data_IF_287852625699
#
_entry.id   IF_287852625699
#
_cell.length_a   1.000
_cell.length_b   1.000
_cell.length_c   1.000
_cell.angle_alpha   90.00
_cell.angle_beta   90.00
_cell.angle_gamma   90.00
#
_symmetry.space_group_name_H-M   'P 1'
#
loop_
_entity.id
_entity.type
_entity.pdbx_description
1 polymer ?
#
# COMPACT_ATOMS: atom_id res chain seq x y z
N UNK A 1 -8.79 -11.65 31.34
CA UNK A 1 -8.59 -12.66 29.99
C UNK A 1 -8.51 -12.32 28.77
N UNK A 2 -7.07 -12.41 28.22
CA UNK A 2 -6.85 -11.70 27.08
C UNK A 2 -7.44 -12.68 25.89
N UNK A 3 -8.67 -12.33 25.20
CA UNK A 3 -9.07 -12.73 24.53
C UNK A 3 -7.66 -12.31 22.98
N UNK A 4 -6.92 -13.46 22.80
CA UNK A 4 -5.91 -13.62 21.79
C UNK A 4 -6.99 -13.57 20.78
N UNK A 5 -7.23 -11.99 19.76
CA UNK A 5 -8.08 -11.95 18.64
C UNK A 5 -6.94 -12.34 17.91
N UNK A 6 -6.48 -13.45 17.29
CA UNK A 6 -5.26 -14.01 16.66
C UNK A 6 -6.07 -14.49 15.16
N UNK A 7 -6.56 -13.70 14.12
CA UNK A 7 -6.56 -14.00 12.94
C UNK A 7 -5.62 -14.87 12.59
N UNK A 8 -5.69 -16.39 11.82
CA UNK A 8 -4.53 -16.86 11.73
C UNK A 8 -3.53 -16.66 10.88
N UNK A 9 -2.49 -15.88 10.86
CA UNK A 9 -2.02 -15.44 9.73
C UNK A 9 -0.68 -16.28 9.43
N UNK A 10 -0.13 -16.51 8.11
CA UNK A 10 1.12 -17.27 8.18
C UNK A 10 2.02 -16.92 9.52
N UNK A 11 2.95 -17.70 10.12
CA UNK A 11 3.98 -16.80 10.74
C UNK A 11 4.88 -15.95 9.92
N UNK A 12 5.37 -15.86 9.30
CA UNK A 12 5.91 -14.89 8.12
C UNK A 12 5.59 -13.26 8.85
N UNK A 13 3.95 -13.47 8.81
CA UNK A 13 3.27 -11.95 8.72
C UNK A 13 3.20 -11.46 9.96
N UNK A 14 2.77 -12.95 11.01
CA UNK A 14 1.87 -12.95 12.32
C UNK A 14 2.24 -12.12 13.15
N UNK A 15 3.84 -11.52 13.32
CA UNK A 15 4.69 -10.12 14.53
C UNK A 15 3.91 -9.37 13.71
N UNK A 16 3.75 -8.58 12.53
CA UNK A 16 3.77 -7.51 12.17
C UNK A 16 1.94 -7.01 11.62
N UNK A 17 1.55 -7.96 11.72
CA UNK A 17 0.18 -7.70 11.51
C UNK A 17 -0.96 -7.70 12.43
N UNK A 18 -2.00 -6.96 12.70
CA UNK A 18 -2.94 -6.98 13.90
C UNK A 18 -4.42 -7.61 12.87
N UNK A 19 -4.92 -7.76 13.73
CA UNK A 19 -6.24 -7.88 13.35
C UNK A 19 -7.79 -6.57 13.81
N UNK A 20 -8.27 -6.27 13.13
CA UNK A 20 -9.55 -5.83 13.58
C UNK A 20 -10.57 -6.61 13.04
N UNK A 21 -11.43 -7.22 14.76
CA UNK A 21 -12.89 -7.79 14.49
C UNK A 21 -13.78 -7.10 14.31
N UNK A 22 -13.64 -5.92 14.31
CA UNK A 22 -14.94 -5.31 14.07
C UNK A 22 -14.81 -4.81 12.41
N UNK A 23 -13.53 -4.85 11.62
CA UNK A 23 -14.23 -4.78 10.26
C UNK A 23 -13.60 -6.46 9.48
N UNK A 24 -12.99 -7.01 10.29
CA UNK A 24 -12.22 -8.51 9.88
C UNK A 24 -10.82 -8.20 8.71
N UNK A 25 -10.51 -7.10 9.20
CA UNK A 25 -9.85 -6.88 8.20
C UNK A 25 -8.24 -6.86 9.13
N UNK A 26 -7.24 -7.30 8.59
CA UNK A 26 -5.66 -6.92 8.81
C UNK A 26 -4.95 -5.33 9.00
N UNK A 27 -4.10 -5.02 9.77
CA UNK A 27 -4.16 -4.00 10.06
C UNK A 27 -2.40 -3.76 10.42
N UNK A 28 -1.75 -2.59 9.94
CA UNK A 28 -0.25 -2.29 10.85
C UNK A 28 -0.52 -1.07 11.72
N UNK A 29 -0.71 -0.80 12.66
CA UNK A 29 -0.70 0.34 13.72
C UNK A 29 0.56 1.03 13.45
N UNK A 30 1.05 2.20 13.67
CA UNK A 30 2.47 2.78 13.49
C UNK A 30 2.99 2.67 15.04
N UNK A 31 4.05 2.85 15.14
CA UNK A 31 4.80 2.93 16.65
C UNK A 31 4.21 4.50 17.22
N UNK A 32 4.05 3.95 18.54
CA UNK A 32 3.82 5.20 19.26
C UNK A 32 4.92 6.56 19.48
N UNK A 33 4.37 7.74 18.94
CA UNK A 33 2.77 8.21 19.53
C UNK A 33 1.66 7.96 18.95
N UNK A 34 2.23 7.83 17.61
CA UNK A 34 0.88 7.42 16.34
C UNK A 34 0.16 6.43 16.30
N UNK A 35 0.60 5.47 17.23
CA UNK A 35 -0.69 4.19 17.27
C UNK A 35 -1.96 4.27 17.10
N UNK A 36 -2.60 5.77 16.70
CA UNK A 36 -4.17 5.45 16.30
C UNK A 36 -3.76 5.66 14.59
N UNK A 37 -2.80 5.71 14.24
CA UNK A 37 -3.13 5.45 12.69
C UNK A 37 -2.58 4.45 12.22
N UNK A 38 -3.10 3.61 11.57
CA UNK A 38 -3.40 2.70 11.29
C UNK A 38 -3.09 2.45 9.67
N UNK A 39 -2.16 1.39 8.91
CA UNK A 39 -2.33 1.41 7.31
C UNK A 39 -3.43 0.33 7.28
N UNK A 40 -3.92 -0.09 6.54
CA UNK A 40 -5.27 -0.96 6.19
C UNK A 40 -5.29 -1.49 4.64
N UNK A 41 -6.48 -2.52 4.97
CA UNK A 41 -6.61 -2.26 3.02
C UNK A 41 -7.78 -1.56 2.71
N UNK A 42 -7.63 -1.27 1.30
CA UNK A 42 -8.95 -0.19 0.89
C UNK A 42 -10.02 -0.55 0.22
N UNK A 43 -11.19 0.64 0.64
CA UNK A 43 -12.09 0.24 0.63
C UNK A 43 -13.05 0.57 -0.48
N UNK A 44 -13.47 0.20 -1.03
CA UNK A 44 -14.24 0.74 -1.63
C UNK A 44 -15.28 2.02 -1.37
N UNK A 45 -15.75 2.27 -0.33
CA UNK A 45 -16.05 3.49 0.08
C UNK A 45 -15.52 4.54 0.82
N UNK A 46 -14.33 4.35 0.41
CA UNK A 46 -12.93 6.02 0.38
C UNK A 46 -13.00 6.34 -0.62
N UNK A 47 -13.85 6.41 -1.87
CA UNK A 47 -13.64 6.98 -3.36
C UNK A 47 -14.09 8.14 -3.32
N UNK A 48 -15.53 9.09 -2.32
CA UNK A 48 -15.23 10.11 -2.39
C UNK A 48 -14.12 10.85 -1.53
N UNK A 49 -13.51 10.20 -0.73
CA UNK A 49 -12.15 11.10 -0.20
C UNK A 49 -11.26 11.21 -0.93
N UNK A 50 -10.87 10.01 -1.49
CA UNK A 50 -9.35 10.54 -2.41
C UNK A 50 -9.40 11.57 -3.31
N UNK A 51 -10.36 11.93 -4.18
CA UNK A 51 -10.77 13.36 -4.76
C UNK A 51 -10.04 14.75 -4.06
N UNK A 52 -10.93 14.94 -3.24
CA UNK A 52 -10.26 15.99 -2.27
C UNK A 52 -8.58 15.97 -1.76
N UNK A 53 -8.52 14.99 -1.13
CA UNK A 53 -7.42 14.60 -1.13
C UNK A 53 -6.16 15.04 -2.07
N UNK A 54 -6.18 14.41 -3.13
CA UNK A 54 -5.33 14.01 -4.88
C UNK A 54 -5.47 15.70 -5.25
N UNK A 55 -6.44 17.34 -4.75
CA UNK A 55 -6.74 18.01 -5.68
C UNK A 55 -6.02 19.30 -4.18
N UNK A 56 -5.32 18.40 -3.11
CA UNK A 56 -4.86 19.53 -2.22
C UNK A 56 -3.27 20.10 -3.08
N UNK A 57 -3.03 21.55 -3.36
CA UNK A 57 -1.77 21.52 -3.98
C UNK A 57 -0.37 20.73 -3.70
N UNK A 58 -0.08 21.12 -2.27
CA UNK A 58 0.78 20.23 -1.72
C UNK A 58 1.05 18.59 -1.79
N UNK A 59 -0.18 18.22 -1.69
CA UNK A 59 -0.49 17.20 -2.45
C UNK A 59 0.01 16.33 -4.01
N UNK A 60 -0.66 17.60 -4.92
CA UNK A 60 -0.59 17.25 -6.38
C UNK A 60 0.67 17.37 -6.86
N UNK A 61 1.84 18.08 -6.03
CA UNK A 61 2.66 18.70 -6.67
C UNK A 61 3.85 17.70 -6.92
N UNK A 62 3.29 16.62 -5.85
CA UNK A 62 4.43 15.33 -5.44
C UNK A 62 4.06 14.22 -6.32
N UNK A 63 2.93 14.20 -6.82
CA UNK A 63 1.98 13.34 -8.08
C UNK A 63 2.94 12.61 -9.11
N UNK A 64 3.37 11.83 -9.61
CA UNK A 64 4.30 11.61 -11.06
C UNK A 64 3.12 11.51 -11.77
N UNK A 65 1.86 11.05 -11.79
CA UNK A 65 0.99 10.82 -12.95
C UNK A 65 -0.29 10.92 -12.65
N UNK A 66 -1.05 10.92 -11.94
CA UNK A 66 -2.68 11.75 -11.75
C UNK A 66 -2.57 13.04 -12.71
N UNK A 67 -3.72 13.30 -13.49
CA UNK A 67 -3.56 14.63 -13.89
C UNK A 67 -4.45 15.53 -13.09
N UNK A 68 -4.01 16.79 -12.83
CA UNK A 68 -4.34 17.52 -12.12
C UNK A 68 -5.37 18.68 -12.93
N UNK A 69 -6.88 18.60 -12.02
CA UNK A 69 -7.41 18.13 -11.57
C UNK A 69 -7.73 16.71 -11.57
N UNK A 70 -7.73 15.91 -10.17
CA UNK A 70 -7.54 14.50 -10.21
C UNK A 70 -9.56 14.04 -10.25
N UNK A 71 -9.38 13.44 -11.68
CA UNK A 71 -11.26 12.94 -11.99
C UNK A 71 -11.41 11.68 -10.92
N UNK A 72 -13.04 11.95 -10.29
CA UNK A 72 -13.36 11.15 -9.76
C UNK A 72 -13.03 9.55 -10.12
N UNK A 73 -13.27 8.94 -11.57
CA UNK A 73 -13.48 7.74 -11.92
C UNK A 73 -12.45 7.20 -11.43
N UNK A 74 -10.46 8.30 -11.85
CA UNK A 74 -9.65 7.33 -11.62
C UNK A 74 -9.48 6.98 -10.05
N UNK A 75 -10.28 7.93 -9.08
CA UNK A 75 -10.10 7.11 -8.11
C UNK A 75 -10.94 5.76 -7.70
N UNK A 76 -12.16 5.62 -8.62
CA UNK A 76 -12.74 4.03 -8.62
C UNK A 76 -11.94 2.80 -9.09
N UNK A 77 -10.73 3.21 -9.98
CA UNK A 77 -10.47 2.53 -10.88
C UNK A 77 -9.30 2.15 -10.23
N UNK A 78 -8.40 2.93 -9.38
CA UNK A 78 -7.28 2.79 -8.46
C UNK A 78 -7.78 2.20 -6.94
N UNK A 79 -8.85 2.11 -6.45
CA UNK A 79 -9.70 1.51 -5.22
C UNK A 79 -9.48 -0.20 -5.47
N UNK A 80 -10.14 -0.47 -6.88
CA UNK A 80 -10.49 -1.29 -7.77
C UNK A 80 -9.16 -2.54 -7.18
N UNK A 81 -8.16 -1.79 -8.26
CA UNK A 81 -6.75 -2.41 -8.39
C UNK A 81 -6.02 -2.59 -7.09
N UNK A 82 -6.39 -1.45 -6.07
CA UNK A 82 -5.68 -1.99 -5.08
C UNK A 82 -6.56 -2.69 -3.52
N UNK A 83 -7.53 -3.10 -4.16
CA UNK A 83 -8.51 -4.31 -3.78
C UNK A 83 -7.48 -5.81 -4.24
N UNK A 84 -7.81 -5.84 -5.66
CA UNK A 84 -7.01 -6.86 -6.45
C UNK A 84 -5.97 -7.24 -5.91
N UNK A 85 -5.25 -6.61 -5.71
CA UNK A 85 -3.61 -6.44 -4.93
C UNK A 85 -3.58 -6.92 -3.29
N UNK A 86 -4.60 -6.57 -2.57
CA UNK A 86 -4.79 -6.72 -1.17
C UNK A 86 -5.30 -8.23 -1.34
N UNK A 87 -6.23 -8.87 -2.10
CA UNK A 87 -6.97 -9.75 -1.84
C UNK A 87 -5.74 -11.05 -2.38
N UNK A 88 -5.13 -11.10 -3.82
CA UNK A 88 -3.66 -11.50 -3.86
C UNK A 88 -3.26 -11.56 -2.84
N UNK A 89 -2.50 -10.77 -2.44
CA UNK A 89 -1.71 -10.34 -1.36
C UNK A 89 -2.39 -11.75 0.20
N UNK A 90 -3.89 -11.43 0.53
CA UNK A 90 -4.09 -12.53 1.37
C UNK A 90 -4.45 -13.76 1.39
N UNK A 91 -4.24 -14.08 -0.41
CA UNK A 91 -4.27 -15.53 -0.40
C UNK A 91 -2.66 -16.16 0.16
N UNK A 92 -2.09 -15.23 0.51
CA UNK A 92 -0.40 -16.07 0.54
C UNK A 92 -0.54 -15.58 2.08
N UNK A 93 -0.70 -14.95 2.71
CA UNK A 93 -0.82 -14.19 4.23
C UNK A 93 -1.92 -15.36 4.88
N UNK A 94 -2.57 -15.93 4.04
CA UNK A 94 -3.39 -16.70 4.85
C UNK A 94 -3.12 -18.22 4.94
N UNK A 95 -2.23 -18.80 4.50
CA UNK A 95 -1.81 -19.67 4.38
C UNK A 95 -0.79 -20.45 5.62
N UNK A 96 -1.32 -20.36 6.79
CA UNK A 96 -1.08 -20.89 7.83
C UNK A 96 0.27 -21.88 7.83
N UNK A 97 -0.03 -22.91 7.34
CA UNK A 97 1.10 -24.19 7.66
C UNK A 97 2.16 -24.20 6.43
N UNK A 98 1.85 -23.44 5.06
CA UNK A 98 3.01 -23.82 4.07
C UNK A 98 4.32 -22.86 4.28
N UNK A 99 5.08 -22.78 4.07
CA UNK A 99 6.16 -22.13 4.19
C UNK A 99 6.13 -21.11 2.69
N UNK A 100 6.01 -20.01 3.43
CA UNK A 100 5.24 -18.75 1.85
C UNK A 100 6.79 -18.15 1.80
N UNK A 101 7.14 -17.91 0.89
CA UNK A 101 8.40 -16.74 0.40
C UNK A 101 8.00 -15.08 0.44
N UNK A 102 8.48 -14.33 0.23
CA UNK A 102 7.95 -12.62 0.43
C UNK A 102 7.03 -12.82 -0.70
N UNK A 103 6.06 -11.42 -0.25
CA UNK A 103 5.52 -10.82 -1.18
C UNK A 103 5.91 -9.78 -1.76
N UNK A 104 5.57 -9.88 -2.82
CA UNK A 104 6.49 -8.65 -3.69
C UNK A 104 5.18 -7.17 -4.45
N UNK A 105 4.51 -7.25 -3.34
CA UNK A 105 3.75 -5.77 -3.33
C UNK A 105 3.43 -5.16 -1.97
N UNK A 106 2.64 -4.79 -1.20
CA UNK A 106 2.28 -3.76 0.30
C UNK A 106 0.84 -3.94 -0.04
N UNK A 107 -0.04 -4.79 0.35
CA UNK A 107 -1.27 -4.61 0.40
C UNK A 107 -2.16 -3.87 1.62
N UNK A 108 -1.25 -2.96 2.34
CA UNK A 108 -2.20 -2.41 3.20
C UNK A 108 -1.61 -0.94 3.29
N UNK A 109 -2.20 -0.73 2.21
CA UNK A 109 -1.50 1.07 1.67
C UNK A 109 -2.19 2.16 1.83
N UNK A 110 -3.66 1.82 2.48
CA UNK A 110 -4.77 2.83 2.97
C UNK A 110 -4.25 3.31 4.46
N UNK A 111 -3.91 4.87 4.53
CA UNK A 111 -3.55 4.95 5.77
C UNK A 111 -5.01 5.72 6.28
N UNK A 112 -5.50 5.39 7.89
CA UNK A 112 -6.38 5.52 8.87
C UNK A 112 -6.02 6.03 9.84
N UNK A 113 -6.53 6.89 10.08
CA UNK A 113 -6.69 7.29 11.75
C UNK A 113 -8.02 6.98 12.60
N UNK A 114 -7.46 6.33 13.63
CA UNK A 114 -8.80 5.74 14.53
C UNK A 114 -8.87 6.57 15.64
N UNK A 115 -10.26 7.13 15.78
CA UNK A 115 -10.62 8.51 16.67
C UNK A 115 -11.03 7.73 18.01
N UNK A 116 -11.38 8.53 18.80
CA UNK A 116 -11.39 7.97 20.56
C UNK A 116 -12.44 6.85 20.53
N UNK A 117 -13.34 6.98 19.58
CA UNK A 117 -14.94 6.16 19.66
C UNK A 117 -14.30 5.17 18.64
N UNK A 118 -13.52 4.61 17.99
CA UNK A 118 -13.19 3.71 17.05
C UNK A 118 -13.36 4.41 16.14
N UNK A 119 -14.30 5.31 15.47
CA UNK A 119 -14.01 6.28 14.19
C UNK A 119 -12.97 5.49 12.77
N UNK A 120 -13.26 5.69 11.90
CA UNK A 120 -11.92 5.12 10.96
C UNK A 120 -12.02 6.70 9.98
N UNK A 121 -11.21 7.31 10.13
CA UNK A 121 -10.88 8.37 8.81
C UNK A 121 -9.96 8.11 7.95
N UNK A 122 -10.04 8.43 6.42
CA UNK A 122 -8.94 7.88 5.61
C UNK A 122 -8.14 8.90 5.51
N UNK A 123 -6.98 9.14 5.57
CA UNK A 123 -6.39 10.45 5.17
C UNK A 123 -5.41 10.27 4.07
N UNK A 124 -5.34 9.23 3.58
CA UNK A 124 -4.68 8.69 2.02
C UNK A 124 -3.65 7.55 2.10
N UNK A 125 -2.84 7.21 0.45
CA UNK A 125 -2.35 6.21 0.57
C UNK A 125 -0.88 6.05 0.17
N UNK A 126 -0.25 5.06 0.79
CA UNK A 126 0.96 5.04 0.76
C UNK A 126 1.50 3.59 0.14
N UNK A 127 1.42 4.05 -1.58
CA UNK A 127 1.86 2.83 -1.98
C UNK A 127 3.54 2.60 -1.85
N UNK A 128 4.01 1.41 -2.17
CA UNK A 128 5.30 0.84 -1.80
C UNK A 128 5.54 -0.38 -3.24
N UNK A 129 6.21 0.27 -4.22
CA UNK A 129 6.41 -0.42 -5.04
C UNK A 129 7.87 -0.59 -5.20
N UNK A 130 8.60 -1.69 -6.19
CA UNK A 130 10.15 -1.85 -6.48
C UNK A 130 9.94 -0.17 -7.72
N UNK A 131 11.10 0.45 -7.45
CA UNK A 131 11.65 1.78 -7.99
C UNK A 131 11.81 0.81 -9.26
N UNK A 132 11.66 1.65 -10.13
CA UNK A 132 11.32 0.83 -11.55
C UNK A 132 11.48 2.48 -12.74
N UNK A 133 11.89 3.35 -11.48
CA UNK A 133 12.18 5.00 -12.84
C UNK A 133 13.53 5.92 -13.07
N UNK A 134 13.83 5.49 -11.38
CA UNK A 134 15.21 6.13 -10.93
C UNK A 134 15.27 7.32 -11.34
N UNK A 135 14.55 8.36 -11.64
CA UNK A 135 14.16 9.66 -12.34
C UNK A 135 15.34 11.20 -11.97
N UNK A 136 16.40 9.82 -10.60
CA UNK A 136 17.15 11.33 -10.54
C UNK A 136 18.55 10.87 -11.10
N UNK A 137 18.33 9.62 -11.84
CA UNK A 137 19.59 9.34 -13.09
C UNK A 137 19.28 10.18 -14.72
N UNK A 138 20.28 11.01 -14.56
CA UNK A 138 20.09 11.71 -15.80
C UNK A 138 20.47 10.77 -17.55
N UNK A 139 21.19 10.00 -16.60
CA UNK A 139 22.07 9.02 -18.25
C UNK A 139 20.84 7.84 -18.12
N UNK A 140 20.35 8.20 -19.36
CA UNK A 140 19.14 6.94 -19.67
C UNK A 140 19.59 5.64 -19.94
N UNK A 141 20.72 5.38 -20.20
CA UNK A 141 21.23 3.49 -20.37
C UNK A 141 21.70 3.40 -18.98
N UNK A 142 22.14 4.29 -18.19
CA UNK A 142 22.54 3.53 -17.12
C UNK A 142 21.34 3.60 -16.31
N UNK A 143 20.12 4.32 -16.19
CA UNK A 143 18.93 4.28 -15.76
C UNK A 143 18.05 3.27 -16.04
N UNK A 144 18.03 2.65 -17.12
CA UNK A 144 17.61 1.25 -17.76
C UNK A 144 18.06 0.22 -17.22
N UNK A 145 19.72 0.41 -17.02
CA UNK A 145 19.69 -0.85 -16.25
C UNK A 145 20.03 -0.91 -14.84
N UNK A 146 19.63 0.16 -14.11
CA UNK A 146 19.21 -0.04 -12.63
C UNK A 146 17.92 -0.63 -12.63
N UNK A 147 16.71 0.33 -13.69
CA UNK A 147 15.78 -0.41 -13.42
C UNK A 147 15.76 -2.06 -13.87
N UNK A 148 16.07 -2.58 -15.12
CA UNK A 148 16.59 -4.00 -15.43
C UNK A 148 17.09 -4.72 -14.03
N UNK A 149 17.79 -4.13 -13.19
CA UNK A 149 18.84 -5.05 -11.88
C UNK A 149 18.10 -4.65 -11.24
N UNK A 150 17.08 -3.57 -10.88
CA UNK A 150 16.34 -3.84 -9.53
C UNK A 150 15.00 -4.75 -10.08
N UNK A 151 14.38 -4.80 -11.32
CA UNK A 151 13.32 -5.79 -11.80
C UNK A 151 13.27 -7.20 -11.28
N UNK A 152 14.35 -7.78 -11.72
CA UNK A 152 15.11 -9.22 -11.49
C UNK A 152 15.44 -9.59 -10.63
N UNK A 153 15.78 -8.51 -9.47
CA UNK A 153 16.08 -9.18 -7.87
C UNK A 153 14.56 -10.22 -7.31
N UNK A 154 15.07 -11.15 -6.63
CA UNK A 154 13.66 -11.84 -6.17
C UNK A 154 12.77 -11.51 -4.92
N UNK A 155 12.13 -11.60 -4.74
CA UNK A 155 11.15 -11.08 -3.59
C UNK A 155 11.86 -11.69 -2.22
N UNK A 156 12.50 -10.14 -1.14
CA UNK A 156 12.42 -10.64 -0.43
C UNK A 156 14.28 -10.23 -0.37
N UNK A 157 14.90 -10.30 -1.51
CA UNK A 157 16.14 -9.68 -1.47
C UNK A 157 16.53 -8.52 -0.73
N UNK A 158 17.80 -7.84 -0.36
CA UNK A 158 17.55 -7.27 0.61
C UNK A 158 18.43 -5.61 -0.51
N UNK A 159 18.85 -6.22 -1.29
CA UNK A 159 19.09 -4.73 -2.45
C UNK A 159 18.09 -4.28 -2.96
N UNK A 160 16.69 -5.08 -3.03
CA UNK A 160 15.83 -4.13 -4.08
C UNK A 160 15.43 -2.69 -3.83
N UNK A 161 15.55 -2.25 -4.57
CA UNK A 161 14.84 -0.36 -4.54
C UNK A 161 13.97 -0.41 -4.41
N UNK A 162 13.42 0.13 -3.27
CA UNK A 162 11.84 0.56 -3.10
C UNK A 162 11.74 2.31 -3.22
N UNK A 163 10.45 2.74 -4.21
CA UNK A 163 10.07 3.92 -3.62
C UNK A 163 9.05 3.72 -3.10
N UNK A 164 8.76 5.05 -3.12
CA UNK A 164 7.45 5.76 -2.33
C UNK A 164 6.40 6.47 -2.84
N UNK A 165 5.26 6.49 -3.30
CA UNK A 165 3.97 7.09 -4.34
C UNK A 165 3.59 6.32 -5.34
N UNK A 166 3.19 7.40 -5.72
CA UNK A 166 1.54 6.95 -6.38
C UNK A 166 2.15 6.64 -7.59
N UNK A 167 2.07 5.02 -8.05
CA UNK A 167 2.74 4.84 -9.48
C UNK A 167 1.83 5.30 -10.44
N UNK A 168 2.23 5.36 -11.99
CA UNK A 168 1.09 5.38 -12.73
C UNK A 168 0.00 4.32 -13.22
N UNK A 169 -1.10 5.39 -13.44
CA UNK A 169 -2.07 4.40 -13.73
C UNK A 169 -1.53 4.24 -15.26
N UNK A 170 -1.42 2.48 -14.85
CA UNK A 170 -1.13 1.59 -16.32
C UNK A 170 -2.00 2.06 -17.40
N UNK A 171 -1.78 2.81 -18.56
CA UNK A 171 -3.16 3.05 -19.57
C UNK A 171 -2.86 4.85 -20.37
N UNK A 172 -1.87 5.21 -19.44
CA UNK A 172 -0.95 6.30 -20.56
C UNK A 172 0.23 6.03 -20.32
N UNK A 173 0.53 5.79 -21.92
CA UNK A 173 1.76 6.01 -22.38
C UNK A 173 1.98 6.21 -23.59
#
# INVERSE_FOLDING_TARGET
MLHTNNYPYNPRYKAILQYNPTTDEPFIALPAPYSNIRLTPARLSDADAIPPIMNIPEVAMYLNSPPFPFPKEHGQAWLQESLRDYEGAMTHIRKVEENVGYIDLFPLRHIREIGPDGTETFLGDVHLSREDRFDHIDDIGLREAKVSENAILPPGDPNIVWSIGVPPIMGEA
#
